data_IF_303441122667
#
_entry.id   IF_303441122667
#
_cell.length_a   1.000
_cell.length_b   1.000
_cell.length_c   1.000
_cell.angle_alpha   90.00
_cell.angle_beta   90.00
_cell.angle_gamma   90.00
#
_symmetry.space_group_name_H-M   'P 1'
#
loop_
_entity.id
_entity.type
_entity.pdbx_description
1 polymer ?
#
# COMPACT_ATOMS: atom_id res chain seq x y z
N UNK A 1 -5.12 -18.48 13.32
CA UNK A 1 -3.96 -17.59 14.47
C UNK A 1 -4.70 -16.88 15.53
N UNK A 2 -4.99 -16.63 16.55
CA UNK A 2 -5.69 -15.98 16.94
C UNK A 2 -4.81 -14.60 17.39
N UNK A 3 -5.13 -13.59 16.85
CA UNK A 3 -3.98 -12.23 17.51
C UNK A 3 -4.97 -11.62 18.84
N UNK A 4 -3.84 -11.64 19.57
CA UNK A 4 -3.95 -10.81 21.24
C UNK A 4 -3.96 -9.22 20.93
N UNK A 5 -4.83 -8.34 20.71
CA UNK A 5 -4.66 -7.31 20.38
C UNK A 5 -5.70 -6.90 21.39
N UNK A 6 -5.31 -5.59 21.86
CA UNK A 6 -6.35 -4.61 22.65
C UNK A 6 -6.80 -3.65 21.53
N UNK A 7 -8.32 -3.27 22.11
CA UNK A 7 -9.08 -2.72 21.15
C UNK A 7 -8.84 -1.05 20.90
N UNK A 8 -8.92 -0.55 20.16
CA UNK A 8 -8.76 0.94 20.39
C UNK A 8 -9.27 1.70 21.38
N UNK A 9 -9.34 2.63 22.15
CA UNK A 9 -10.22 3.34 22.82
C UNK A 9 -10.27 4.36 21.94
N UNK A 10 -11.28 5.46 22.30
CA UNK A 10 -11.94 6.90 21.69
C UNK A 10 -11.87 6.91 20.56
N UNK A 11 -13.02 8.16 20.18
CA UNK A 11 -13.59 8.00 18.97
C UNK A 11 -12.47 9.33 17.93
N UNK A 12 -12.43 8.07 16.39
CA UNK A 12 -11.99 9.34 15.29
C UNK A 12 -12.99 10.16 15.05
N UNK A 13 -12.07 11.06 14.73
CA UNK A 13 -13.00 12.63 14.31
C UNK A 13 -12.17 13.80 13.56
N UNK A 14 -12.75 15.06 13.19
CA UNK A 14 -12.12 15.86 12.21
C UNK A 14 -11.59 16.69 12.71
N UNK A 15 -10.94 16.76 14.07
CA UNK A 15 -10.02 17.98 14.66
C UNK A 15 -8.69 17.56 14.08
N UNK A 16 -8.10 18.72 13.07
CA UNK A 16 -6.34 18.89 12.77
C UNK A 16 -5.58 19.10 14.06
N UNK A 17 -6.08 19.21 14.68
CA UNK A 17 -4.94 19.25 16.28
C UNK A 17 -4.90 18.46 17.25
N UNK A 18 -5.98 17.60 17.07
CA UNK A 18 -5.99 16.55 17.92
C UNK A 18 -5.19 15.32 17.82
N UNK A 19 -4.83 15.11 18.95
CA UNK A 19 -3.62 14.13 18.90
C UNK A 19 -4.47 12.96 18.02
N UNK A 20 -4.32 11.46 16.90
CA UNK A 20 -4.96 10.54 16.80
C UNK A 20 -5.19 9.23 17.98
N UNK A 21 -6.23 9.40 18.44
CA UNK A 21 -6.30 8.33 19.51
C UNK A 21 -5.69 6.74 19.02
N UNK A 22 -5.27 6.80 18.04
CA UNK A 22 -4.83 5.26 17.55
C UNK A 22 -3.90 5.17 17.19
N UNK A 23 -3.11 4.32 17.74
CA UNK A 23 -1.43 3.70 17.80
C UNK A 23 -1.48 2.31 17.24
N UNK A 24 -1.17 1.56 17.79
CA UNK A 24 -0.69 -0.21 16.94
C UNK A 24 -2.38 -0.98 17.46
N UNK A 25 -3.01 -0.52 18.18
CA UNK A 25 -3.84 -1.17 18.37
C UNK A 25 -5.05 -1.80 17.49
N UNK A 26 -6.00 -2.20 17.85
CA UNK A 26 -6.82 -3.09 16.66
C UNK A 26 -7.80 -1.96 16.40
N UNK A 27 -8.07 -1.94 14.80
CA UNK A 27 -9.32 -0.41 14.51
C UNK A 27 -10.46 -1.37 14.49
N UNK A 28 -11.05 -0.75 14.74
CA UNK A 28 -12.48 -1.41 15.00
C UNK A 28 -13.23 -1.26 13.55
N UNK A 29 -14.01 -2.15 12.84
CA UNK A 29 -14.95 -2.11 11.89
C UNK A 29 -15.41 -0.75 11.31
N UNK A 30 -15.78 0.00 12.47
CA UNK A 30 -16.80 1.52 12.34
C UNK A 30 -15.40 2.56 11.66
N UNK A 31 -14.44 2.22 11.86
CA UNK A 31 -13.71 3.48 11.78
C UNK A 31 -12.88 2.96 10.51
N UNK A 32 -13.03 2.04 9.71
CA UNK A 32 -12.67 1.83 8.41
C UNK A 32 -13.44 2.52 7.68
N UNK A 33 -12.50 3.54 7.12
CA UNK A 33 -13.21 4.26 6.37
C UNK A 33 -12.63 4.40 4.44
N UNK A 34 -11.62 3.59 4.55
CA UNK A 34 -10.77 3.02 3.44
C UNK A 34 -11.48 2.48 2.19
N UNK A 35 -11.16 2.69 0.51
CA UNK A 35 -11.45 2.48 -0.12
C UNK A 35 -10.73 1.95 -1.36
N UNK A 36 -10.75 0.72 -1.93
CA UNK A 36 -9.69 0.39 -2.65
C UNK A 36 -9.15 1.46 -3.77
N UNK A 37 -10.03 2.58 -4.14
CA UNK A 37 -9.66 3.84 -4.79
C UNK A 37 -9.07 4.07 -4.46
N UNK A 38 -8.81 4.69 -3.25
CA UNK A 38 -7.95 5.23 -2.58
C UNK A 38 -6.26 4.74 -2.50
N UNK A 39 -6.22 3.63 -2.31
CA UNK A 39 -4.65 3.11 -2.55
C UNK A 39 -4.38 3.39 -3.97
N UNK A 40 -5.09 3.39 -5.11
CA UNK A 40 -4.15 4.01 -6.20
C UNK A 40 -3.36 5.23 -5.96
N UNK A 41 -4.49 6.28 -5.23
CA UNK A 41 -3.99 7.94 -4.84
C UNK A 41 -2.23 7.15 -4.09
N UNK A 42 -2.44 6.71 -2.99
CA UNK A 42 -1.68 6.66 -1.83
C UNK A 42 -0.61 5.80 -2.74
N UNK A 43 -0.64 5.07 -3.78
CA UNK A 43 0.76 4.14 -4.43
C UNK A 43 1.30 5.15 -5.94
N UNK A 44 0.50 5.91 -6.40
CA UNK A 44 0.65 6.59 -7.64
C UNK A 44 1.50 7.78 -6.46
N UNK A 45 1.31 8.29 -6.06
CA UNK A 45 2.21 10.16 -5.12
C UNK A 45 3.53 9.73 -4.98
N UNK A 46 4.24 8.40 -4.33
CA UNK A 46 5.60 8.20 -4.55
C UNK A 46 6.36 7.71 -6.20
N UNK A 47 5.39 7.06 -6.62
CA UNK A 47 5.71 6.46 -8.08
C UNK A 47 5.87 7.38 -9.21
N UNK A 48 5.64 9.04 -8.76
CA UNK A 48 5.82 9.78 -9.13
C UNK A 48 7.11 10.46 -9.48
N UNK A 49 7.73 10.06 -9.50
CA UNK A 49 9.37 10.29 -8.99
C UNK A 49 10.70 10.21 -10.43
N UNK A 50 11.63 10.73 -10.29
CA UNK A 50 12.73 10.52 -11.33
C UNK A 50 13.25 9.22 -11.75
N UNK A 51 12.99 8.31 -10.52
CA UNK A 51 13.61 6.90 -10.66
C UNK A 51 12.63 6.07 -11.67
N UNK A 52 11.57 6.24 -11.44
CA UNK A 52 10.32 5.79 -12.30
C UNK A 52 10.69 5.85 -13.38
N UNK A 53 11.04 7.35 -13.94
CA UNK A 53 10.89 7.65 -15.34
C UNK A 53 12.15 7.27 -15.94
N UNK A 54 13.14 6.90 -15.56
CA UNK A 54 14.61 6.53 -15.76
C UNK A 54 14.56 5.01 -15.90
N UNK A 55 13.98 3.95 -15.33
CA UNK A 55 13.40 2.53 -15.60
C UNK A 55 12.66 2.99 -17.46
N UNK A 56 11.49 3.35 -17.31
CA UNK A 56 11.14 3.51 -18.70
C UNK A 56 12.38 3.76 -19.79
N UNK A 57 13.35 4.89 -19.03
CA UNK A 57 14.38 5.32 -20.50
C UNK A 57 15.37 4.30 -20.62
N UNK A 58 15.95 3.31 -19.75
CA UNK A 58 16.55 2.26 -19.63
C UNK A 58 16.48 1.23 -20.31
N UNK A 59 14.94 1.00 -20.39
CA UNK A 59 14.25 -0.31 -21.14
C UNK A 59 14.42 -0.06 -23.02
N UNK A 60 14.41 1.58 -23.07
CA UNK A 60 15.07 1.54 -24.49
C UNK A 60 16.35 1.87 -24.59
N UNK A 61 16.60 2.70 -23.79
CA UNK A 61 18.18 3.20 -23.92
C UNK A 61 19.44 2.59 -24.05
N UNK A 62 18.96 1.49 -22.93
CA UNK A 62 20.48 0.56 -22.62
C UNK A 62 19.64 -1.13 -23.00
N UNK A 63 18.60 -1.09 -22.86
CA UNK A 63 18.23 -3.20 -23.08
C UNK A 63 17.92 -2.95 -24.23
N UNK A 64 17.54 -1.98 -24.95
CA UNK A 64 17.40 -1.95 -27.04
C UNK A 64 15.59 -2.21 -26.84
N UNK A 65 15.20 -2.36 -26.01
CA UNK A 65 13.75 -2.83 -26.10
C UNK A 65 12.89 -1.39 -27.09
N UNK A 66 11.67 -2.09 -28.00
CA UNK A 66 10.82 -0.77 -28.72
C UNK A 66 10.25 -0.34 -27.61
N UNK A 67 8.99 0.48 -27.76
CA UNK A 67 8.63 1.15 -26.72
C UNK A 67 7.40 0.54 -26.59
N UNK A 68 6.83 -0.12 -27.22
CA UNK A 68 5.73 -1.80 -27.16
C UNK A 68 6.43 -2.44 -26.05
N UNK A 69 7.32 -3.00 -26.19
CA UNK A 69 7.78 -3.97 -25.53
C UNK A 69 8.36 -3.02 -23.94
N UNK A 70 8.91 -2.44 -24.19
CA UNK A 70 9.14 -1.57 -22.87
C UNK A 70 7.62 -1.52 -21.91
N UNK A 71 6.91 -0.99 -23.11
CA UNK A 71 5.53 -0.15 -21.88
C UNK A 71 5.32 -1.92 -21.59
N UNK A 72 5.15 -3.20 -22.11
CA UNK A 72 4.46 -4.63 -22.16
C UNK A 72 5.48 -5.02 -20.57
N UNK A 73 6.76 -5.43 -20.71
CA UNK A 73 7.54 -5.62 -19.99
C UNK A 73 7.42 -4.76 -18.24
N UNK A 74 7.50 -3.41 -18.29
CA UNK A 74 6.98 -2.55 -16.92
C UNK A 74 5.26 -3.08 -16.67
N UNK A 75 4.85 -3.08 -17.53
CA UNK A 75 2.88 -3.40 -17.22
C UNK A 75 2.66 -5.32 -16.61
N UNK A 76 3.90 -5.65 -17.09
CA UNK A 76 3.95 -7.71 -16.28
C UNK A 76 4.75 -7.32 -15.64
N UNK A 77 5.48 -6.35 -15.54
CA UNK A 77 6.59 -6.71 -14.41
C UNK A 77 6.04 -5.93 -13.04
N UNK A 78 5.36 -4.82 -13.01
CA UNK A 78 4.53 -4.40 -12.47
C UNK A 78 3.23 -4.84 -11.45
N UNK A 79 2.50 -5.92 -12.83
CA UNK A 79 1.55 -6.83 -12.51
C UNK A 79 2.37 -7.37 -11.33
N UNK A 80 2.77 -8.80 -11.71
CA UNK A 80 3.61 -9.36 -10.55
C UNK A 80 3.89 -8.96 -9.47
N UNK A 81 4.10 -7.90 -8.88
CA UNK A 81 4.52 -6.85 -7.86
C UNK A 81 3.06 -6.65 -7.27
N UNK A 82 3.00 -6.18 -8.44
CA UNK A 82 1.47 -6.11 -7.45
C UNK A 82 0.17 -7.03 -6.95
N UNK A 83 0.89 -8.23 -7.52
CA UNK A 83 -0.06 -9.64 -7.02
C UNK A 83 0.21 -10.09 -5.67
N UNK A 84 1.90 -10.28 -5.73
CA UNK A 84 2.75 -10.37 -4.48
C UNK A 84 2.43 -9.22 -3.41
N UNK A 85 2.43 -7.95 -3.67
CA UNK A 85 2.17 -6.70 -2.90
C UNK A 85 0.83 -7.33 -2.22
N UNK A 86 -0.32 -7.47 -3.05
CA UNK A 86 -1.62 -7.84 -2.67
C UNK A 86 -1.69 -9.06 -1.84
N UNK A 87 -1.39 -10.02 -2.24
CA UNK A 87 -1.39 -11.22 -1.09
C UNK A 87 -0.59 -10.98 0.26
N UNK A 88 0.23 -10.30 0.46
CA UNK A 88 0.95 -9.63 1.65
C UNK A 88 0.06 -8.51 2.42
N UNK A 89 -0.44 -7.90 1.46
CA UNK A 89 -1.21 -6.53 2.08
C UNK A 89 -2.58 -7.16 2.55
N UNK A 90 -3.51 -7.98 1.90
CA UNK A 90 -4.43 -8.76 2.46
C UNK A 90 -4.68 -9.11 4.17
N UNK A 91 -3.37 -9.65 4.94
CA UNK A 91 -3.71 -9.92 5.97
C UNK A 91 -4.15 -8.52 7.19
N UNK A 92 -3.61 -7.30 6.74
CA UNK A 92 -3.56 -6.42 7.04
C UNK A 92 -5.43 -5.97 7.45
N UNK A 93 -6.09 -5.83 6.34
CA UNK A 93 -7.75 -5.43 6.54
C UNK A 93 -8.22 -7.11 7.37
N UNK A 94 -7.97 -8.02 7.42
CA UNK A 94 -8.02 -9.50 7.74
C UNK A 94 -8.01 -9.03 9.43
N UNK A 95 -6.78 -9.04 9.93
CA UNK A 95 -6.26 -9.02 11.45
C UNK A 95 -6.67 -7.49 11.95
N UNK A 96 -6.93 -6.30 10.96
CA UNK A 96 -7.41 -5.62 12.46
C UNK A 96 -5.90 -4.38 12.53
N UNK A 97 -5.03 -4.86 12.33
CA UNK A 97 -3.71 -4.57 13.14
C UNK A 97 -2.43 -4.30 12.24
N UNK A 98 -1.36 -3.54 12.59
CA UNK A 98 0.06 -3.44 11.67
C UNK A 98 0.82 -4.76 11.41
N UNK A 99 1.38 -4.49 10.67
CA UNK A 99 2.11 -6.53 10.46
C UNK A 99 3.28 -6.23 11.38
N UNK A 100 3.67 -4.89 12.52
CA UNK A 100 4.59 -5.19 13.25
C UNK A 100 4.16 -6.07 14.44
N UNK A 101 2.93 -6.33 14.54
CA UNK A 101 2.02 -6.95 15.63
C UNK A 101 2.07 -8.20 14.86
N UNK A 102 1.69 -8.67 13.86
CA UNK A 102 1.42 -10.22 12.92
C UNK A 102 2.55 -10.79 13.44
N UNK A 103 3.79 -9.92 13.14
CA UNK A 103 5.16 -10.33 13.59
C UNK A 103 5.55 -11.01 14.37
N UNK A 104 5.15 -10.75 15.35
CA UNK A 104 5.34 -11.19 16.86
C UNK A 104 4.88 -12.04 17.58
#
# INVERSE_FOLDING_TARGET
>A
MEVVAEVREGEYGDRVVRVEPGGAEFVPLRDRHGSPIHLLWTWMSPNLEFATIFLGVLAVAAFGLTFWQAVLAIVVGTGLGALSHGVLSARGPGFGVPQMILSR
#
